data_IF_784989391699
#
_entry.id   IF_784989391699
#
_cell.length_a   1.000
_cell.length_b   1.000
_cell.length_c   1.000
_cell.angle_alpha   90.00
_cell.angle_beta   90.00
_cell.angle_gamma   90.00
#
_symmetry.space_group_name_H-M   'P 1'
#
loop_
_entity.id
_entity.type
_entity.pdbx_description
1 polymer ?
#
# COMPACT_ATOMS: atom_id res chain seq x y z
N UNK A 1 8.33 4.87 -16.61
CA UNK A 1 7.10 3.72 -15.77
C UNK A 1 6.44 4.85 -14.40
N UNK A 2 5.41 4.93 -14.07
CA UNK A 2 5.35 5.57 -13.26
C UNK A 2 5.44 4.93 -12.02
N UNK A 3 6.46 5.10 -10.94
CA UNK A 3 6.36 4.10 -10.18
C UNK A 3 5.49 4.98 -8.87
N UNK A 4 4.98 3.89 -7.99
CA UNK A 4 4.66 4.71 -6.98
C UNK A 4 4.85 4.64 -5.82
N UNK A 5 4.91 5.94 -5.05
CA UNK A 5 6.14 5.62 -3.56
C UNK A 5 5.85 4.73 -2.86
N UNK A 6 6.49 4.13 -1.98
CA UNK A 6 6.09 2.51 -0.88
C UNK A 6 5.42 2.98 0.04
N UNK A 7 5.17 4.61 0.31
CA UNK A 7 4.34 4.99 1.28
C UNK A 7 2.74 4.69 0.56
N UNK A 8 2.50 5.58 -0.58
CA UNK A 8 1.17 5.18 -0.89
C UNK A 8 0.44 3.64 -1.59
N UNK A 9 1.55 2.61 -1.61
CA UNK A 9 1.28 1.38 -1.97
C UNK A 9 1.27 0.63 -0.31
N UNK A 10 1.88 1.11 0.86
CA UNK A 10 1.52 0.67 1.99
C UNK A 10 -0.29 1.28 2.73
N UNK A 11 -0.37 2.51 2.29
CA UNK A 11 -1.36 3.27 2.64
C UNK A 11 -2.68 2.76 1.87
N UNK A 12 -2.64 2.02 0.91
CA UNK A 12 -3.56 1.38 -0.14
C UNK A 12 -3.76 0.03 0.54
N UNK A 13 -2.90 -0.65 0.86
CA UNK A 13 -2.94 -1.70 1.73
C UNK A 13 -3.15 -1.83 2.92
N UNK A 14 -3.26 -0.54 3.73
CA UNK A 14 -3.67 -0.39 4.75
C UNK A 14 -5.26 -0.38 4.74
N UNK A 15 -6.01 0.55 4.28
CA UNK A 15 -7.35 0.85 3.73
C UNK A 15 -7.86 -0.43 3.46
N UNK A 16 -7.24 -1.39 2.73
CA UNK A 16 -7.75 -3.02 1.89
C UNK A 16 -8.24 -3.89 3.42
N UNK A 17 -6.98 -3.36 3.89
CA UNK A 17 -6.86 -4.57 4.91
C UNK A 17 -7.78 -4.16 6.48
N UNK A 18 -8.31 -2.92 6.53
CA UNK A 18 -8.93 -2.22 7.59
C UNK A 18 -10.30 -2.13 6.61
N UNK A 19 -11.02 -3.00 5.69
CA UNK A 19 -11.69 -3.05 5.11
C UNK A 19 -12.79 -1.90 4.60
N UNK A 20 -11.90 -1.11 4.43
CA UNK A 20 -12.33 0.45 4.29
C UNK A 20 -12.43 0.53 2.24
N UNK A 21 -14.02 -0.62 1.92
CA UNK A 21 -13.61 -0.55 0.20
C UNK A 21 -13.83 1.13 -0.58
N UNK A 22 -14.70 1.84 0.05
CA UNK A 22 -14.83 2.89 -0.77
C UNK A 22 -13.44 3.72 -0.76
N UNK A 23 -12.61 4.01 0.77
CA UNK A 23 -11.59 4.88 0.30
C UNK A 23 -10.43 4.15 -0.62
N UNK A 24 -10.36 2.29 -0.60
CA UNK A 24 -9.53 1.98 -1.46
C UNK A 24 -9.76 2.03 -2.89
N UNK A 25 -10.98 1.84 -3.50
CA UNK A 25 -11.46 2.43 -4.35
C UNK A 25 -11.01 3.84 -4.58
N UNK A 26 -11.01 4.54 -4.22
CA UNK A 26 -11.00 6.03 -4.35
C UNK A 26 -9.33 6.54 -4.58
N UNK A 27 -8.46 5.70 -3.51
CA UNK A 27 -7.30 5.42 -3.65
C UNK A 27 -6.70 5.31 -5.17
N UNK A 28 -7.42 3.83 -5.22
CA UNK A 28 -6.76 3.18 -6.62
C UNK A 28 -6.85 4.15 -7.81
N UNK A 29 -8.25 4.39 -7.83
CA UNK A 29 -8.91 5.24 -9.11
C UNK A 29 -7.36 6.16 -9.33
N UNK A 30 -7.20 7.64 -7.91
CA UNK A 30 -6.39 8.67 -8.42
C UNK A 30 -4.87 7.96 -9.01
N UNK A 31 -4.32 6.85 -8.38
CA UNK A 31 -3.03 6.58 -8.64
C UNK A 31 -3.20 6.31 -10.33
N UNK A 32 -4.16 5.30 -10.57
CA UNK A 32 -4.62 5.26 -12.13
C UNK A 32 -4.71 6.17 -12.93
N UNK A 33 -5.39 7.52 -12.61
CA UNK A 33 -5.66 8.92 -12.92
C UNK A 33 -3.75 9.32 -13.29
N UNK A 34 -3.28 9.01 -12.09
CA UNK A 34 -2.13 9.67 -12.34
C UNK A 34 -1.38 9.23 -13.29
N UNK A 35 -1.98 8.40 -14.31
CA UNK A 35 -1.16 7.23 -15.69
C UNK A 35 0.00 6.02 -14.84
N UNK A 36 -0.54 5.84 -13.72
CA UNK A 36 0.14 4.23 -13.32
C UNK A 36 -0.73 3.03 -13.68
N UNK A 37 -0.03 2.24 -14.98
CA UNK A 37 -0.57 1.22 -15.53
C UNK A 37 -1.12 0.22 -14.23
N UNK A 38 -2.48 -0.72 -14.39
CA UNK A 38 -2.96 -1.47 -13.78
C UNK A 38 -1.40 -2.29 -13.27
N UNK A 39 -1.01 -3.29 -14.13
CA UNK A 39 -0.22 -4.24 -14.40
C UNK A 39 0.99 -4.01 -13.52
N UNK A 40 1.70 -2.68 -13.38
CA UNK A 40 2.86 -2.08 -12.85
C UNK A 40 2.50 -1.76 -11.46
N UNK A 41 1.23 -1.32 -11.06
CA UNK A 41 0.37 -0.93 -9.53
C UNK A 41 0.43 -2.88 -9.08
N UNK A 42 0.05 -3.66 -9.67
CA UNK A 42 -0.14 -5.00 -9.34
C UNK A 42 1.21 -5.50 -8.66
N UNK A 43 2.12 -5.24 -9.97
CA UNK A 43 3.79 -5.76 -9.58
C UNK A 43 4.43 -5.23 -8.12
N UNK A 44 4.17 -3.69 -8.15
CA UNK A 44 4.90 -2.93 -6.89
C UNK A 44 3.89 -3.63 -5.72
N UNK A 45 2.55 -3.79 -5.71
CA UNK A 45 2.18 -4.33 -4.67
C UNK A 45 2.03 -5.77 -4.38
N UNK A 46 2.25 -6.70 -4.94
CA UNK A 46 3.28 -7.71 -4.97
C UNK A 46 4.15 -7.99 -4.52
N UNK A 47 5.13 -7.33 -4.82
CA UNK A 47 6.72 -7.13 -4.24
C UNK A 47 6.64 -6.54 -2.76
N UNK A 48 5.65 -5.82 -2.42
CA UNK A 48 5.83 -4.90 -1.10
C UNK A 48 5.00 -6.04 0.14
N UNK A 49 3.92 -6.86 -0.67
CA UNK A 49 3.48 -7.86 0.32
C UNK A 49 4.56 -8.83 0.61
N UNK A 50 5.18 -8.87 -0.21
CA UNK A 50 6.33 -10.19 -0.19
C UNK A 50 7.33 -10.03 0.49
N UNK A 51 7.81 -8.56 0.68
CA UNK A 51 8.97 -7.73 1.75
C UNK A 51 8.28 -8.20 3.18
N UNK A 52 6.96 -7.39 3.14
CA UNK A 52 6.25 -7.62 4.27
C UNK A 52 5.96 -8.91 4.95
N UNK A 53 5.92 -9.86 4.36
CA UNK A 53 5.94 -11.32 4.44
C UNK A 53 7.07 -11.91 5.14
N UNK A 54 8.07 -11.27 4.23
CA UNK A 54 9.36 -11.79 4.71
C UNK A 54 10.24 -11.10 5.95
N UNK A 55 9.62 -10.16 6.34
CA UNK A 55 10.25 -9.28 7.41
C UNK A 55 11.51 -8.40 6.66
N UNK A 56 11.74 -8.37 5.65
CA UNK A 56 12.68 -7.56 5.05
C UNK A 56 12.13 -5.94 5.09
N UNK A 57 10.99 -5.39 5.15
CA UNK A 57 10.32 -4.66 4.98
C UNK A 57 10.20 -3.46 6.26
N UNK A 58 11.27 -2.54 6.02
CA UNK A 58 10.91 -1.72 7.18
C UNK A 58 10.45 -0.09 7.12
N UNK A 59 9.12 -0.71 8.09
CA UNK A 59 8.58 0.32 8.54
C UNK A 59 9.17 1.20 9.27
N UNK A 60 9.57 2.75 8.51
CA UNK A 60 9.64 3.98 9.30
C UNK A 60 8.66 4.29 10.27
N UNK A 61 9.33 5.03 11.44
CA UNK A 61 8.04 5.06 12.86
C UNK A 61 6.88 5.81 12.86
N UNK A 62 6.71 6.61 11.63
CA UNK A 62 5.80 7.39 11.52
C UNK A 62 4.36 6.53 10.46
N UNK A 63 5.22 5.55 10.11
CA UNK A 63 4.11 4.73 9.33
C UNK A 63 3.39 3.47 10.65
N UNK A 64 3.94 3.22 11.46
CA UNK A 64 3.13 2.57 12.53
C UNK A 64 2.11 2.90 13.15
N UNK A 65 1.53 3.96 12.45
CA UNK A 65 0.08 4.43 13.30
C UNK A 65 -0.68 3.96 12.19
N UNK A 66 -0.71 3.58 10.83
CA UNK A 66 -1.69 2.74 10.26
C UNK A 66 -2.50 1.54 10.98
N UNK A 67 -3.35 1.49 10.74
CA UNK A 67 -4.72 0.78 11.57
C UNK A 67 -4.63 -0.65 11.64
N UNK A 68 -4.12 -1.01 10.45
CA UNK A 68 -3.73 -2.60 10.36
C UNK A 68 -2.64 -3.22 10.37
N UNK A 69 -1.29 -1.96 10.22
CA UNK A 69 -0.18 -2.17 10.65
C UNK A 69 0.34 -2.04 11.98
N UNK A 70 -0.84 -1.40 12.77
CA UNK A 70 -0.23 -1.11 14.31
C UNK A 70 -0.04 -2.42 15.08
N UNK A 71 1.25 -2.27 15.67
CA UNK A 71 1.55 -3.23 16.33
C UNK A 71 1.26 -3.81 17.63
N UNK A 72 0.42 -4.58 18.34
CA UNK A 72 -0.28 -5.10 19.16
C UNK A 72 0.74 -4.79 20.51
N UNK A 73 0.39 -4.02 21.66
CA UNK A 73 1.05 -3.53 22.63
C UNK A 73 0.85 -4.70 23.71
#
# INVERSE_FOLDING_TARGET
>A
VGLVSDDKLVDLLDLALSADTVSTVKTLREIMEAGVEPLALMSQLATIITDILAGSYVFTRERLRRKFFRRPT
#
